data_IF_106152887236
#
_entry.id   IF_106152887236
#
_cell.length_a   1.000
_cell.length_b   1.000
_cell.length_c   1.000
_cell.angle_alpha   90.00
_cell.angle_beta   90.00
_cell.angle_gamma   90.00
#
_symmetry.space_group_name_H-M   'P 1'
#
loop_
_entity.id
_entity.type
_entity.pdbx_description
1 polymer ?
#
# COMPACT_ATOMS: atom_id res chain seq x y z
N UNK A 1 -15.28 26.51 -1.33
CA UNK A 1 -14.27 28.24 -1.52
C UNK A 1 -14.13 28.17 -0.50
N UNK A 2 -14.79 28.48 1.01
CA UNK A 2 -14.14 28.74 1.90
C UNK A 2 -12.97 28.16 2.68
N UNK A 3 -12.88 26.35 2.44
CA UNK A 3 -11.10 26.11 2.76
C UNK A 3 -10.40 26.65 1.87
N UNK A 4 -10.58 26.03 0.60
CA UNK A 4 -9.75 27.04 -0.73
C UNK A 4 -9.27 28.39 0.00
N UNK A 5 -9.90 29.54 -0.01
CA UNK A 5 -9.42 30.66 0.26
C UNK A 5 -8.57 30.80 1.94
N UNK A 6 -8.98 29.67 2.83
CA UNK A 6 -7.91 29.74 4.06
C UNK A 6 -6.90 29.31 3.96
N UNK A 7 -7.21 27.99 2.86
CA UNK A 7 -5.78 27.41 2.29
C UNK A 7 -4.79 27.95 2.22
N UNK A 8 -4.92 28.82 0.51
CA UNK A 8 -4.32 29.29 0.02
C UNK A 8 -3.80 30.58 0.38
N UNK A 9 -4.73 31.14 1.34
CA UNK A 9 -4.51 32.82 2.00
C UNK A 9 -2.88 32.30 2.86
N UNK A 10 -2.48 30.91 3.11
CA UNK A 10 -1.10 30.61 3.33
C UNK A 10 0.18 30.83 2.92
N UNK A 11 -0.51 30.75 1.62
CA UNK A 11 0.73 31.63 0.62
C UNK A 11 0.83 32.67 0.28
N UNK A 12 0.17 33.52 1.00
CA UNK A 12 -0.18 34.82 0.48
C UNK A 12 -1.22 34.98 -0.86
N UNK A 13 -1.62 33.83 -1.28
CA UNK A 13 -2.84 34.10 -2.66
C UNK A 13 -4.43 33.98 -1.87
N UNK A 14 -4.71 35.52 -2.41
CA UNK A 14 -6.18 35.76 -2.33
C UNK A 14 -6.80 35.88 -3.93
N UNK A 15 -8.29 36.24 -3.65
CA UNK A 15 -8.99 35.73 -4.93
C UNK A 15 -8.93 34.81 -5.59
N UNK A 16 -8.46 33.52 -5.52
CA UNK A 16 -8.23 32.06 -6.21
C UNK A 16 -9.50 31.35 -6.97
N UNK A 17 -9.56 31.01 -8.38
CA UNK A 17 -9.94 30.12 -8.55
C UNK A 17 -9.48 28.42 -8.37
N UNK A 18 -10.16 27.76 -7.59
CA UNK A 18 -9.19 26.28 -8.51
C UNK A 18 -10.26 25.57 -9.79
N UNK A 19 -8.85 25.30 -10.36
CA UNK A 19 -9.67 25.00 -11.51
C UNK A 19 -9.32 23.40 -12.03
N UNK A 20 -7.96 23.15 -10.83
CA UNK A 20 -8.02 21.63 -11.47
C UNK A 20 -7.73 20.89 -9.90
N UNK A 21 -7.75 19.88 -9.95
CA UNK A 21 -6.70 19.36 -8.33
C UNK A 21 -6.68 17.87 -9.07
N UNK A 22 -5.35 17.44 -8.90
CA UNK A 22 -4.47 15.83 -9.14
C UNK A 22 -4.18 15.28 -8.20
N UNK A 23 -4.19 13.89 -7.60
CA UNK A 23 -3.43 13.38 -6.83
C UNK A 23 -2.62 12.25 -7.24
N UNK A 24 -1.21 11.94 -7.15
CA UNK A 24 -0.22 11.22 -7.90
C UNK A 24 0.05 11.60 -8.85
N UNK A 25 0.43 12.70 -9.12
CA UNK A 25 0.91 12.98 -10.42
C UNK A 25 2.38 12.51 -10.44
N UNK A 26 2.83 11.72 -11.52
CA UNK A 26 3.90 11.21 -11.68
C UNK A 26 4.48 11.72 -13.10
N UNK A 27 5.82 11.85 -12.92
CA UNK A 27 6.58 12.69 -14.28
C UNK A 27 7.76 12.24 -13.89
N UNK A 28 8.88 12.43 -15.36
CA UNK A 28 10.53 11.92 -15.01
C UNK A 28 10.93 12.32 -13.62
N UNK A 29 10.79 13.59 -12.86
CA UNK A 29 11.56 14.10 -11.72
C UNK A 29 10.27 13.09 -10.75
N UNK A 30 8.96 12.06 -10.61
CA UNK A 30 9.19 11.76 -9.31
C UNK A 30 7.49 11.73 -9.41
N UNK A 31 7.24 11.70 -8.04
CA UNK A 31 5.35 11.20 -7.70
C UNK A 31 5.50 13.11 -6.88
N UNK A 32 4.25 13.67 -7.25
CA UNK A 32 3.48 14.52 -6.11
C UNK A 32 2.30 13.96 -5.33
N UNK A 33 2.19 14.15 -4.18
CA UNK A 33 0.78 13.85 -3.46
C UNK A 33 -0.06 14.53 -4.17
N UNK A 34 -0.17 15.73 -3.90
CA UNK A 34 -1.85 16.21 -4.59
C UNK A 34 -1.00 17.48 -5.23
N UNK A 35 -1.81 18.11 -6.53
CA UNK A 35 -1.38 19.10 -7.28
C UNK A 35 -2.65 19.92 -7.01
N UNK A 36 -2.67 21.35 -7.22
CA UNK A 36 -3.75 22.20 -7.17
C UNK A 36 -3.42 22.91 -8.53
N UNK A 37 -4.23 23.62 -9.34
CA UNK A 37 -4.18 24.59 -10.55
C UNK A 37 -5.18 25.28 -10.27
N UNK A 38 -4.78 26.77 -10.25
CA UNK A 38 -5.14 27.78 -9.93
C UNK A 38 -5.53 28.77 -11.04
N UNK A 39 -6.46 29.75 -10.91
CA UNK A 39 -6.63 30.48 -11.39
C UNK A 39 -6.86 32.40 -10.63
N UNK A 40 -6.02 32.98 -10.73
CA UNK A 40 -5.97 34.57 -10.08
C UNK A 40 -7.11 35.59 -11.08
N UNK A 41 -7.86 36.03 -10.04
CA UNK A 41 -8.92 37.41 -10.66
C UNK A 41 -7.63 38.32 -11.96
N UNK A 42 -5.90 38.06 -11.90
CA UNK A 42 -5.51 38.52 -12.86
C UNK A 42 -5.52 37.69 -14.06
N UNK A 43 -5.97 36.52 -14.18
CA UNK A 43 -5.69 35.79 -15.42
C UNK A 43 -4.63 34.38 -15.09
N UNK A 44 -3.77 34.79 -14.13
CA UNK A 44 -2.76 34.28 -13.80
C UNK A 44 -3.39 32.70 -13.41
N UNK A 45 -2.35 31.82 -13.72
CA UNK A 45 -2.19 30.83 -13.64
C UNK A 45 -1.11 29.79 -12.72
N UNK A 46 -1.61 29.44 -11.48
CA UNK A 46 -0.52 28.96 -10.86
C UNK A 46 -0.68 27.38 -10.17
N UNK A 47 0.14 26.90 -10.41
CA UNK A 47 0.28 25.53 -9.68
C UNK A 47 1.05 25.33 -8.04
N UNK A 48 -0.11 24.57 -6.98
CA UNK A 48 0.73 24.59 -6.12
C UNK A 48 1.38 22.84 -5.74
N UNK A 49 1.75 22.73 -5.42
CA UNK A 49 2.36 21.30 -5.59
C UNK A 49 2.31 21.09 -4.01
N UNK A 50 1.56 20.14 -3.36
CA UNK A 50 1.59 19.72 -2.00
C UNK A 50 2.44 18.15 -1.81
N UNK A 51 3.14 18.46 -1.20
CA UNK A 51 3.62 17.30 -0.03
C UNK A 51 3.06 16.88 1.08
N UNK A 52 2.76 15.91 1.23
CA UNK A 52 1.91 15.15 2.48
C UNK A 52 2.38 14.01 3.62
N UNK A 53 2.73 13.92 4.25
CA UNK A 53 3.71 13.49 5.64
C UNK A 53 2.89 13.57 6.52
N UNK A 54 2.51 11.85 6.78
CA UNK A 54 2.46 11.54 8.10
C UNK A 54 3.52 11.09 9.15
N UNK A 55 4.25 10.46 8.64
CA UNK A 55 5.91 9.46 9.65
C UNK A 55 6.68 9.12 9.12
N UNK A 56 6.66 9.35 7.60
CA UNK A 56 7.62 8.64 7.00
C UNK A 56 8.41 10.00 6.23
N UNK A 57 10.04 9.50 6.42
CA UNK A 57 11.19 10.79 6.41
C UNK A 57 11.05 11.04 4.56
N UNK A 58 11.66 12.28 4.39
CA UNK A 58 11.89 12.25 3.29
C UNK A 58 12.66 11.36 2.18
N UNK A 59 12.05 11.16 0.68
CA UNK A 59 13.12 10.46 -0.23
C UNK A 59 13.97 11.32 -0.37
N UNK A 60 15.26 10.53 -1.19
CA UNK A 60 16.85 11.78 -0.91
C UNK A 60 16.37 12.50 -2.20
N UNK A 61 16.94 14.14 -2.21
CA UNK A 61 16.34 14.93 -3.15
C UNK A 61 14.87 15.34 -3.09
N UNK A 62 13.90 14.34 -2.73
CA UNK A 62 12.65 14.72 -2.83
C UNK A 62 12.12 16.34 -3.21
N UNK A 63 12.62 17.18 -2.40
CA UNK A 63 12.45 18.62 -2.59
C UNK A 63 12.70 19.35 -3.86
N UNK A 64 13.82 19.30 -4.00
CA UNK A 64 14.76 19.75 -5.26
C UNK A 64 13.82 19.23 -6.64
N UNK A 65 13.29 17.63 -6.32
CA UNK A 65 12.49 17.18 -7.19
C UNK A 65 10.77 18.49 -7.59
N UNK A 66 10.36 18.58 -6.45
CA UNK A 66 9.83 19.39 -6.48
C UNK A 66 9.87 21.18 -6.94
N UNK A 67 11.16 21.60 -6.60
CA UNK A 67 11.53 22.87 -7.08
C UNK A 67 11.92 22.47 -8.90
N UNK A 68 12.62 21.81 -9.21
CA UNK A 68 12.68 21.44 -11.19
C UNK A 68 11.59 21.14 -11.53
N UNK A 69 10.51 20.82 -10.93
CA UNK A 69 9.12 20.21 -11.65
C UNK A 69 8.25 21.45 -11.85
N UNK A 70 8.41 22.55 -10.67
CA UNK A 70 8.00 23.81 -11.01
C UNK A 70 8.39 24.84 -12.19
N UNK A 71 9.90 24.67 -11.71
CA UNK A 71 10.23 25.75 -12.99
C UNK A 71 10.05 25.25 -14.43
N UNK A 72 10.31 24.09 -14.57
CA UNK A 72 9.70 23.25 -15.79
C UNK A 72 8.34 23.85 -16.79
N UNK A 73 7.06 23.44 -15.52
CA UNK A 73 5.86 24.11 -16.16
C UNK A 73 5.86 25.10 -16.02
N UNK A 74 6.65 26.30 -15.35
CA UNK A 74 6.74 27.60 -15.74
C UNK A 74 7.21 27.70 -17.05
N UNK A 75 8.36 27.11 -17.57
CA UNK A 75 9.61 27.28 -18.62
C UNK A 75 8.52 26.89 -19.34
N UNK A 76 7.79 25.65 -19.99
CA UNK A 76 6.87 25.35 -20.84
C UNK A 76 5.64 26.27 -20.78
N UNK A 77 5.19 27.38 -20.55
CA UNK A 77 3.70 28.35 -20.35
C UNK A 77 2.65 26.87 -19.61
N UNK A 78 2.82 25.97 -18.90
CA UNK A 78 1.68 25.41 -18.04
C UNK A 78 1.48 26.05 -17.02
N UNK A 79 2.16 26.88 -16.40
CA UNK A 79 1.50 28.34 -14.95
C UNK A 79 2.49 29.17 -15.35
N UNK A 80 2.06 30.44 -14.88
CA UNK A 80 2.85 31.71 -14.33
C UNK A 80 3.76 31.95 -13.19
N UNK A 81 3.74 30.54 -12.60
CA UNK A 81 4.07 30.62 -11.19
C UNK A 81 3.63 29.22 -10.52
N UNK A 82 4.37 28.82 -9.58
CA UNK A 82 4.57 27.87 -9.09
C UNK A 82 4.71 28.43 -6.87
N UNK A 83 4.21 26.90 -6.36
CA UNK A 83 4.56 27.45 -5.43
C UNK A 83 4.39 25.81 -4.30
N UNK A 84 5.78 25.54 -3.46
CA UNK A 84 5.74 24.21 -2.90
C UNK A 84 5.09 24.28 -1.51
N UNK A 85 3.92 23.54 -1.25
CA UNK A 85 3.76 23.40 0.24
C UNK A 85 3.92 21.91 1.19
N UNK A 86 4.10 22.25 2.27
CA UNK A 86 4.00 20.95 2.97
C UNK A 86 3.11 20.96 4.03
N UNK A 87 2.35 19.67 4.22
CA UNK A 87 0.88 19.13 4.91
C UNK A 87 1.58 18.09 5.91
N UNK A 88 1.57 18.27 7.02
CA UNK A 88 1.98 17.03 7.91
C UNK A 88 1.43 17.38 9.68
N UNK A 89 1.50 16.37 10.25
CA UNK A 89 1.45 16.76 11.71
C UNK A 89 2.35 17.73 12.22
N UNK A 90 2.34 18.19 13.04
CA UNK A 90 2.92 19.36 14.03
C UNK A 90 4.12 18.38 14.26
N UNK A 91 3.93 17.32 15.08
CA UNK A 91 4.97 16.74 15.70
C UNK A 91 6.16 16.27 14.62
N UNK A 92 5.82 16.38 13.07
CA UNK A 92 6.46 16.06 11.92
C UNK A 92 7.61 17.31 11.90
N UNK A 93 7.06 18.36 11.80
CA UNK A 93 7.38 19.53 11.26
C UNK A 93 9.34 20.01 11.89
N UNK A 94 10.17 19.77 12.18
CA UNK A 94 11.03 20.57 12.00
C UNK A 94 11.37 21.71 11.67
N UNK A 95 12.61 22.14 12.46
CA UNK A 95 13.03 23.82 11.62
C UNK A 95 13.53 23.51 10.11
N UNK A 96 14.80 22.77 10.01
CA UNK A 96 15.16 22.49 8.54
C UNK A 96 13.53 22.28 7.46
N UNK A 97 13.10 21.55 7.78
CA UNK A 97 11.87 21.22 6.65
C UNK A 97 11.43 22.16 6.60
N UNK A 98 11.10 23.26 7.57
CA UNK A 98 10.16 24.59 7.05
C UNK A 98 10.92 25.79 6.04
N UNK A 99 12.30 25.66 6.21
CA UNK A 99 13.24 26.61 5.09
C UNK A 99 12.88 26.75 3.82
N UNK A 100 12.52 25.05 3.25
CA UNK A 100 12.48 24.53 1.89
C UNK A 100 11.15 24.85 1.50
N UNK A 101 10.13 25.50 1.80
CA UNK A 101 8.66 25.14 1.55
C UNK A 101 8.28 26.52 1.61
N UNK A 102 7.32 27.18 0.74
CA UNK A 102 6.78 28.08 0.52
C UNK A 102 5.48 28.48 1.92
N UNK A 103 5.15 27.40 2.03
CA UNK A 103 4.04 27.27 3.56
C UNK A 103 4.35 25.64 3.89
N UNK A 104 3.90 26.20 5.05
CA UNK A 104 3.52 24.74 6.02
C UNK A 104 2.65 24.93 6.53
N UNK A 105 1.83 23.72 6.52
CA UNK A 105 0.38 23.61 7.35
C UNK A 105 0.62 22.25 8.03
N UNK A 106 -0.03 22.88 9.20
CA UNK A 106 -0.01 20.99 10.44
C UNK A 106 -1.48 20.67 9.87
N UNK A 107 -1.62 19.35 10.24
CA UNK A 107 -2.92 18.47 10.32
C UNK A 107 -3.67 18.79 11.63
N UNK A 108 -3.33 19.24 12.36
CA UNK A 108 -3.99 20.32 13.55
C UNK A 108 -4.64 21.51 13.47
N UNK A 109 -4.06 22.12 12.52
CA UNK A 109 -4.63 23.65 11.74
C UNK A 109 -6.08 23.20 10.89
N UNK A 110 -5.72 22.51 10.03
CA UNK A 110 -6.67 21.62 9.23
C UNK A 110 -7.82 20.99 9.89
N UNK A 111 -7.43 20.29 11.07
CA UNK A 111 -8.61 19.77 12.18
C UNK A 111 -9.61 21.11 12.61
N UNK A 112 -9.01 22.00 12.81
CA UNK A 112 -9.46 23.20 13.84
C UNK A 112 -9.65 24.14 13.26
N UNK A 113 -9.43 24.06 12.15
CA UNK A 113 -10.52 24.66 10.98
C UNK A 113 -11.73 23.99 10.23
N UNK A 114 -11.58 22.96 10.48
CA UNK A 114 -12.99 21.62 10.33
C UNK A 114 -13.64 21.62 11.29
N UNK A 115 -13.29 22.09 12.34
CA UNK A 115 -14.29 21.89 13.60
C UNK A 115 -15.07 23.55 13.83
N UNK A 116 -14.07 24.24 13.20
CA UNK A 116 -14.91 25.63 13.18
C UNK A 116 -15.53 25.71 11.87
N UNK A 117 -15.77 25.36 10.93
CA UNK A 117 -16.38 25.21 9.86
C UNK A 117 -17.82 25.04 10.27
N UNK A 118 -18.60 25.71 8.61
CA UNK A 118 -19.85 25.61 8.88
C UNK A 118 -20.60 24.15 8.03
N UNK A 119 -19.24 23.44 7.87
CA UNK A 119 -19.86 22.51 7.02
C UNK A 119 -20.31 21.14 7.66
N UNK A 120 -21.29 20.55 7.71
CA UNK A 120 -22.10 19.72 8.37
C UNK A 120 -22.06 18.61 8.08
N UNK A 121 -22.76 17.90 9.49
CA UNK A 121 -22.97 16.31 9.01
C UNK A 121 -21.74 15.17 8.82
N UNK A 122 -22.00 13.91 8.26
CA UNK A 122 -20.89 12.57 8.40
C UNK A 122 -19.84 13.02 7.67
N UNK A 123 -19.75 13.68 6.90
CA UNK A 123 -18.09 14.59 5.96
C UNK A 123 -17.45 14.49 6.81
N UNK A 124 -17.74 15.94 7.74
CA UNK A 124 -16.81 16.49 8.62
C UNK A 124 -16.35 15.52 9.61
N UNK A 125 -17.55 14.73 10.24
CA UNK A 125 -16.98 14.01 11.36
C UNK A 125 -16.20 13.01 10.85
N UNK A 126 -16.64 12.35 9.72
CA UNK A 126 -15.35 11.61 8.98
C UNK A 126 -14.10 12.28 8.89
N UNK A 127 -13.59 12.99 8.44
CA UNK A 127 -12.98 13.99 7.95
C UNK A 127 -11.97 14.56 9.30
N UNK A 128 -13.08 14.48 10.38
CA UNK A 128 -12.04 15.01 11.39
C UNK A 128 -11.53 14.01 12.33
N UNK A 129 -12.33 12.71 12.21
CA UNK A 129 -11.48 11.19 12.63
C UNK A 129 -10.32 10.93 12.02
N UNK A 130 -10.59 10.76 10.44
CA UNK A 130 -9.54 10.60 9.59
C UNK A 130 -7.63 11.50 10.09
N UNK A 131 -8.47 12.79 10.52
CA UNK A 131 -6.79 13.80 10.63
C UNK A 131 -6.80 13.27 12.12
N UNK A 132 -7.34 13.08 12.92
CA UNK A 132 -6.94 12.73 14.62
C UNK A 132 -6.23 11.74 14.48
N UNK A 133 -6.61 10.24 13.30
CA UNK A 133 -6.01 9.20 13.34
C UNK A 133 -4.66 9.38 13.25
N UNK A 134 -4.49 10.06 11.95
CA UNK A 134 -3.15 10.10 11.42
C UNK A 134 -1.91 11.49 12.23
N UNK A 135 -2.48 12.16 12.98
CA UNK A 135 -1.67 13.01 14.29
C UNK A 135 -1.39 11.68 14.89
N UNK A 136 -2.12 11.02 15.15
CA UNK A 136 -2.22 9.78 16.41
C UNK A 136 -0.72 9.21 16.05
N UNK A 137 -1.14 8.52 14.65
CA UNK A 137 -0.18 7.89 14.40
C UNK A 137 1.19 8.34 14.20
N UNK A 138 1.54 9.89 14.13
CA UNK A 138 2.81 10.12 13.55
C UNK A 138 3.00 10.76 15.00
N UNK A 139 2.40 10.29 16.07
CA UNK A 139 2.75 10.80 17.23
C UNK A 139 3.50 9.58 18.15
N UNK A 140 2.58 8.39 17.92
CA UNK A 140 2.63 6.93 18.30
C UNK A 140 3.53 6.02 17.77
N UNK A 141 3.32 6.14 16.44
CA UNK A 141 4.13 5.73 15.42
C UNK A 141 3.17 4.30 14.95
N UNK A 142 3.52 3.19 14.21
CA UNK A 142 2.62 2.31 14.15
C UNK A 142 2.69 1.19 15.26
N UNK A 143 1.44 1.49 16.07
CA UNK A 143 1.19 0.22 16.82
C UNK A 143 -0.16 -0.65 16.43
N UNK A 144 0.51 -2.10 16.43
CA UNK A 144 -0.21 -3.20 16.38
C UNK A 144 -1.45 -3.28 17.62
N UNK A 145 -2.30 -3.32 16.46
CA UNK A 145 -4.03 -3.28 17.21
C UNK A 145 -3.95 -4.66 17.34
N UNK A 146 -3.84 -5.55 18.28
CA UNK A 146 -4.14 -7.11 18.03
C UNK A 146 -5.36 -7.48 18.06
N UNK A 147 -5.97 -8.22 17.54
CA UNK A 147 -7.41 -8.50 17.40
C UNK A 147 -7.43 -10.47 17.82
N UNK A 148 -8.02 -10.42 19.11
CA UNK A 148 -7.84 -11.59 20.00
C UNK A 148 -8.55 -12.47 19.10
N UNK A 149 -9.16 -12.64 18.28
CA UNK A 149 -10.12 -14.01 17.74
C UNK A 149 -8.80 -13.94 16.33
N UNK A 150 -8.74 -13.09 15.29
CA UNK A 150 -8.12 -13.39 14.57
C UNK A 150 -6.19 -13.83 14.92
N UNK A 151 -5.66 -13.67 16.22
CA UNK A 151 -4.42 -14.09 16.55
C UNK A 151 -5.00 -15.50 17.36
N UNK A 152 -5.74 -15.45 17.76
CA UNK A 152 -6.25 -17.40 18.36
C UNK A 152 -6.56 -18.42 17.07
N UNK A 153 -7.22 -17.53 16.16
CA UNK A 153 -7.48 -18.39 14.97
C UNK A 153 -5.74 -18.66 14.13
N UNK A 154 -5.47 -18.00 14.33
CA UNK A 154 -3.59 -17.70 13.57
C UNK A 154 -3.12 -19.20 14.56
N UNK A 155 -3.17 -18.90 15.78
CA UNK A 155 -2.31 -19.46 16.70
C UNK A 155 -2.76 -21.18 16.28
N UNK A 156 -3.98 -21.62 16.08
CA UNK A 156 -4.67 -22.89 15.85
C UNK A 156 -3.99 -23.30 14.75
N UNK A 157 -4.18 -22.08 13.56
CA UNK A 157 -3.83 -22.68 12.15
C UNK A 157 -2.53 -23.28 12.33
N UNK A 158 -1.55 -22.18 13.22
CA UNK A 158 0.13 -22.52 13.07
C UNK A 158 0.00 -23.91 13.71
N UNK A 159 -0.55 -24.23 14.78
CA UNK A 159 -0.67 -25.54 15.55
C UNK A 159 -0.84 -26.57 14.34
N UNK A 160 -1.71 -26.70 13.82
CA UNK A 160 -2.34 -27.54 12.75
C UNK A 160 -1.19 -27.58 11.78
N UNK A 161 -1.26 -26.73 11.44
CA UNK A 161 0.28 -26.53 10.04
C UNK A 161 1.65 -27.70 10.65
N UNK A 162 1.85 -27.34 11.66
CA UNK A 162 2.91 -28.39 12.13
C UNK A 162 2.29 -29.77 12.35
N UNK A 163 0.94 -30.22 12.72
CA UNK A 163 0.86 -31.50 12.27
C UNK A 163 0.65 -32.00 11.18
N UNK A 164 0.02 -31.74 10.24
CA UNK A 164 -0.46 -32.05 8.63
C UNK A 164 0.79 -31.28 7.61
N UNK A 165 1.52 -30.33 8.17
CA UNK A 165 2.58 -29.75 7.00
C UNK A 165 3.68 -29.17 7.50
N UNK A 166 4.28 -29.74 8.34
CA UNK A 166 5.54 -29.21 8.75
C UNK A 166 6.86 -28.93 8.07
N UNK A 167 6.43 -29.43 6.70
CA UNK A 167 7.83 -29.59 5.69
C UNK A 167 7.32 -28.00 4.81
N UNK A 168 6.06 -27.02 5.35
CA UNK A 168 5.82 -25.29 4.83
C UNK A 168 6.69 -24.71 6.05
N UNK A 169 7.20 -25.10 7.13
CA UNK A 169 7.59 -24.21 7.72
C UNK A 169 6.97 -22.58 8.29
N UNK A 170 5.58 -22.67 8.98
CA UNK A 170 5.23 -21.81 8.85
C UNK A 170 5.77 -20.97 10.25
N UNK A 171 5.62 -19.73 10.43
CA UNK A 171 6.36 -19.17 11.67
C UNK A 171 5.43 -19.36 12.75
N UNK A 172 5.76 -19.35 13.73
CA UNK A 172 4.53 -19.30 14.96
C UNK A 172 4.71 -17.85 14.59
N UNK A 173 2.96 -17.64 15.11
CA UNK A 173 2.10 -15.86 15.16
C UNK A 173 2.48 -15.55 16.43
N UNK A 174 2.97 -13.88 16.39
CA UNK A 174 2.32 -13.52 17.47
C UNK A 174 1.41 -12.53 17.43
N UNK A 175 1.17 -11.56 17.49
CA UNK A 175 -0.53 -10.26 17.70
C UNK A 175 -0.22 -10.60 16.14
N UNK A 176 -2.11 -10.66 15.83
CA UNK A 176 -2.20 -10.26 14.50
C UNK A 176 -3.34 -9.15 14.49
N UNK A 177 -3.06 -8.34 13.70
CA UNK A 177 -4.14 -7.32 13.45
C UNK A 177 -5.74 -7.77 12.81
N UNK A 178 -6.73 -7.57 12.65
CA UNK A 178 -8.09 -8.19 12.06
C UNK A 178 -7.73 -8.20 10.70
N UNK A 179 -6.92 -7.43 10.14
CA UNK A 179 -6.86 -7.77 8.71
C UNK A 179 -5.98 -8.85 8.16
N UNK A 180 -5.27 -9.67 9.28
CA UNK A 180 -4.32 -10.38 8.37
C UNK A 180 -4.50 -11.84 7.85
N UNK A 181 -4.43 -11.52 7.21
CA UNK A 181 -5.35 -12.87 6.07
C UNK A 181 -4.46 -13.69 5.26
N UNK A 182 -3.17 -13.36 5.14
CA UNK A 182 -2.23 -14.22 4.39
C UNK A 182 -1.23 -15.03 5.09
N UNK A 183 -0.77 -16.53 4.69
CA UNK A 183 0.05 -17.07 5.62
C UNK A 183 1.47 -17.12 4.78
N UNK A 184 2.68 -16.88 4.80
CA UNK A 184 3.79 -17.13 3.98
C UNK A 184 4.45 -18.14 4.27
N UNK A 185 4.95 -19.38 4.00
CA UNK A 185 5.41 -20.69 4.07
C UNK A 185 7.49 -20.42 3.85
N UNK A 186 7.92 -20.95 4.53
CA UNK A 186 9.29 -21.01 4.60
C UNK A 186 9.81 -22.36 3.89
N UNK A 187 8.86 -22.87 3.62
CA UNK A 187 9.65 -24.30 2.96
C UNK A 187 10.94 -24.26 2.28
N UNK A 188 11.81 -25.65 2.42
CA UNK A 188 13.01 -25.53 2.14
C UNK A 188 13.46 -25.36 0.70
N UNK A 189 12.96 -25.78 -0.47
CA UNK A 189 12.92 -25.65 -1.59
C UNK A 189 12.53 -24.23 -2.39
N UNK A 190 11.91 -23.36 -0.90
CA UNK A 190 11.64 -22.01 -1.68
C UNK A 190 12.69 -21.29 -1.57
N UNK A 191 13.27 -20.45 -3.18
CA UNK A 191 14.73 -19.69 -3.20
C UNK A 191 13.95 -18.26 -3.62
N UNK A 192 14.73 -17.06 -3.18
CA UNK A 192 14.39 -16.04 -3.28
C UNK A 192 14.20 -15.57 -4.96
N UNK A 193 12.65 -14.81 -4.55
CA UNK A 193 11.94 -14.53 -5.58
C UNK A 193 10.43 -15.18 -5.61
N UNK A 194 10.28 -16.36 -5.22
CA UNK A 194 9.31 -17.34 -5.04
C UNK A 194 8.65 -17.62 -3.86
N UNK A 195 7.59 -16.93 -3.48
CA UNK A 195 7.06 -17.52 -2.39
C UNK A 195 5.78 -18.52 -2.83
N UNK A 196 5.76 -19.05 -1.38
CA UNK A 196 4.55 -20.29 -1.15
C UNK A 196 3.51 -19.56 -0.25
N UNK A 197 1.92 -19.14 -0.54
CA UNK A 197 1.14 -18.23 -0.03
C UNK A 197 -0.26 -18.48 0.20
N UNK A 198 -0.44 -18.91 1.26
CA UNK A 198 -2.36 -19.05 1.75
C UNK A 198 -2.76 -17.72 1.88
N UNK A 199 -3.97 -17.23 1.21
CA UNK A 199 -4.71 -16.49 1.15
C UNK A 199 -6.02 -16.39 1.64
N UNK A 200 -6.30 -17.03 3.03
CA UNK A 200 -7.31 -17.13 3.48
C UNK A 200 -8.83 -16.86 3.37
N UNK A 201 -8.65 -15.04 3.18
CA UNK A 201 -9.95 -14.73 2.98
C UNK A 201 -10.20 -14.84 1.24
N UNK A 202 -8.91 -15.23 0.26
CA UNK A 202 -9.23 -15.14 -1.16
C UNK A 202 -9.86 -16.66 -1.32
N UNK A 203 -9.45 -18.19 -0.37
CA UNK A 203 -9.52 -18.95 -0.83
C UNK A 203 -8.77 -19.46 -1.74
N UNK A 204 -7.27 -19.01 -1.76
CA UNK A 204 -5.79 -19.42 -2.96
C UNK A 204 -4.66 -19.55 -1.89
N UNK A 205 -4.24 -20.83 -2.60
CA UNK A 205 -2.77 -21.20 -2.06
C UNK A 205 -2.14 -20.92 -3.13
N UNK A 206 -1.66 -20.17 -3.65
CA UNK A 206 -0.16 -19.73 -4.36
C UNK A 206 1.63 -19.91 -4.26
N UNK A 207 1.77 -20.35 -5.70
CA UNK A 207 3.06 -20.52 -5.51
C UNK A 207 3.17 -18.74 -6.62
N UNK A 208 3.58 -17.90 -5.72
CA UNK A 208 4.14 -16.67 -6.85
C UNK A 208 5.73 -16.09 -6.86
N UNK A 209 5.83 -15.55 -7.48
CA UNK A 209 6.53 -15.24 -8.51
C UNK A 209 6.63 -13.53 -8.52
N UNK A 210 7.49 -12.87 -7.45
CA UNK A 210 7.48 -11.70 -7.66
C UNK A 210 7.88 -10.60 -8.84
N UNK A 211 7.21 -10.26 -9.44
CA UNK A 211 7.66 -9.36 -10.44
C UNK A 211 7.49 -9.63 -11.89
N UNK A 212 7.07 -10.65 -12.28
CA UNK A 212 6.36 -11.52 -13.28
C UNK A 212 5.45 -11.36 -13.28
N UNK A 213 4.62 -10.50 -12.81
CA UNK A 213 3.04 -9.84 -13.59
C UNK A 213 2.69 -9.75 -15.16
N UNK A 214 3.74 -9.40 -15.69
CA UNK A 214 3.52 -8.92 -17.22
C UNK A 214 3.97 -10.16 -17.83
N UNK A 215 4.88 -11.10 -17.19
CA UNK A 215 5.49 -12.41 -17.56
C UNK A 215 4.36 -13.43 -17.33
N UNK A 216 3.38 -13.52 -17.60
CA UNK A 216 2.50 -14.44 -17.19
C UNK A 216 2.71 -15.97 -18.33
N UNK A 217 2.67 -15.19 -19.94
CA UNK A 217 2.78 -15.56 -20.81
C UNK A 217 3.92 -16.82 -21.17
N UNK A 218 4.90 -16.14 -20.88
CA UNK A 218 6.34 -16.82 -20.42
C UNK A 218 5.85 -18.44 -19.44
N UNK A 219 5.68 -17.53 -18.26
CA UNK A 219 5.67 -18.86 -17.32
C UNK A 219 4.24 -20.16 -17.81
N UNK A 220 3.74 -19.65 -18.73
CA UNK A 220 2.66 -20.89 -19.03
C UNK A 220 3.17 -20.92 -20.05
N UNK A 221 4.39 -20.64 -21.23
CA UNK A 221 4.85 -22.15 -22.04
C UNK A 221 5.82 -22.38 -21.44
N UNK A 222 6.14 -22.26 -20.47
CA UNK A 222 7.46 -23.18 -19.81
C UNK A 222 6.62 -24.49 -18.81
N UNK A 223 5.64 -24.08 -18.83
CA UNK A 223 4.77 -25.20 -17.64
C UNK A 223 3.61 -25.91 -18.29
N UNK A 224 3.66 -25.92 -19.87
CA UNK A 224 2.83 -26.26 -20.66
C UNK A 224 2.63 -28.11 -20.63
N UNK A 225 1.37 -28.01 -20.39
CA UNK A 225 1.21 -29.66 -20.01
C UNK A 225 1.82 -30.29 -18.41
N UNK A 226 2.12 -29.64 -17.91
CA UNK A 226 2.56 -29.65 -16.43
C UNK A 226 2.03 -29.23 -15.33
N UNK A 227 1.08 -28.77 -15.25
CA UNK A 227 0.16 -28.37 -14.16
C UNK A 227 -0.80 -29.38 -13.44
N UNK A 228 -0.77 -29.31 -12.78
CA UNK A 228 -1.42 -30.35 -11.94
C UNK A 228 -3.45 -30.34 -12.14
N UNK A 229 -4.36 -31.21 -11.95
CA UNK A 229 -5.88 -30.50 -11.87
C UNK A 229 -5.98 -29.49 -10.94
N UNK A 230 -6.71 -28.59 -11.14
CA UNK A 230 -6.96 -27.62 -10.83
C UNK A 230 -6.22 -26.17 -10.66
N UNK A 231 -4.62 -26.49 -10.72
CA UNK A 231 -3.84 -25.36 -10.79
C UNK A 231 -4.04 -24.74 -12.13
N UNK A 232 -3.64 -23.23 -11.86
CA UNK A 232 -4.11 -22.46 -12.96
C UNK A 232 -2.81 -21.20 -13.21
N UNK A 233 -2.36 -20.79 -14.06
CA UNK A 233 -1.31 -19.59 -14.27
C UNK A 233 -2.23 -18.48 -14.01
N UNK A 234 -2.07 -17.47 -13.09
CA UNK A 234 -2.48 -16.25 -13.36
C UNK A 234 -1.67 -15.30 -13.09
N UNK A 235 -2.55 -13.77 -13.53
CA UNK A 235 -1.57 -12.63 -12.85
C UNK A 235 -1.90 -12.29 -11.55
N UNK A 236 -1.38 -11.77 -10.47
CA UNK A 236 -2.13 -11.41 -9.41
C UNK A 236 -1.22 -10.19 -9.12
N UNK A 237 -1.54 -8.80 -9.28
CA UNK A 237 -0.98 -7.31 -9.48
C UNK A 237 0.53 -7.63 -10.17
N UNK A 238 1.77 -7.18 -9.67
CA UNK A 238 3.07 -7.10 -9.88
C UNK A 238 3.73 -9.02 -10.50
N UNK A 239 2.91 -9.46 -9.66
CA UNK A 239 3.59 -11.23 -9.49
C UNK A 239 2.91 -12.15 -11.01
N UNK A 240 3.16 -12.94 -11.30
CA UNK A 240 2.38 -14.20 -12.04
C UNK A 240 2.41 -15.27 -10.72
N UNK A 241 1.42 -16.07 -10.55
CA UNK A 241 0.74 -16.58 -9.44
C UNK A 241 0.96 -18.32 -10.37
N UNK A 242 1.52 -19.50 -9.66
CA UNK A 242 0.31 -20.53 -9.86
C UNK A 242 -0.62 -20.77 -8.92
N UNK A 243 -1.49 -21.03 -8.95
CA UNK A 243 -3.30 -20.82 -7.80
C UNK A 243 -3.77 -22.22 -7.71
N UNK A 244 -3.82 -22.64 -6.68
CA UNK A 244 -4.83 -23.58 -6.16
C UNK A 244 -6.03 -22.85 -5.80
N UNK A 245 -7.46 -23.06 -5.64
CA UNK A 245 -8.63 -22.80 -5.35
C UNK A 245 -8.61 -23.48 -3.76
N UNK A 246 -9.00 -23.36 -2.66
CA UNK A 246 -9.23 -24.02 -1.80
C UNK A 246 -10.40 -23.37 -0.69
N UNK A 247 -10.29 -23.61 0.50
CA UNK A 247 -12.16 -22.59 1.11
C UNK A 247 -11.77 -21.59 1.36
N UNK A 248 -12.65 -20.88 1.38
CA UNK A 248 -11.77 -19.53 2.14
C UNK A 248 -12.58 -19.63 3.81
N UNK A 249 -11.84 -18.73 4.15
CA UNK A 249 -11.66 -18.92 5.44
C UNK A 249 -12.29 -17.33 6.63
N UNK A 250 -13.22 -17.38 6.93
CA UNK A 250 -13.50 -16.44 8.40
C UNK A 250 -12.88 -15.91 9.15
N UNK A 251 -11.60 -14.81 9.15
CA UNK A 251 -10.84 -14.36 9.98
C UNK A 251 -11.60 -14.44 11.57
N UNK A 252 -12.41 -13.89 11.90
CA UNK A 252 -12.98 -13.53 13.12
C UNK A 252 -13.92 -14.56 13.55
N UNK A 253 -14.14 -15.98 13.00
CA UNK A 253 -15.18 -17.16 13.22
C UNK A 253 -13.81 -18.15 14.11
N UNK A 254 -14.70 -19.21 14.76
CA UNK A 254 -13.91 -19.49 15.57
C UNK A 254 -13.02 -20.67 14.52
N UNK A 255 -12.17 -21.32 15.05
CA UNK A 255 -11.28 -22.74 14.64
C UNK A 255 -12.20 -23.61 14.18
N UNK A 256 -13.10 -23.72 15.71
CA UNK A 256 -13.10 -25.38 15.51
C UNK A 256 -14.45 -25.57 14.28
N UNK A 257 -15.32 -24.46 13.73
CA UNK A 257 -15.86 -24.48 12.71
C UNK A 257 -15.46 -24.05 11.46
N UNK A 258 -14.31 -24.16 10.98
CA UNK A 258 -13.49 -24.27 10.08
C UNK A 258 -13.13 -25.16 10.24
N UNK A 259 -12.15 -26.23 10.89
CA UNK A 259 -10.96 -27.14 11.20
C UNK A 259 -11.13 -27.61 9.81
N UNK A 260 -12.06 -28.00 9.23
CA UNK A 260 -11.72 -28.71 7.72
C UNK A 260 -11.28 -28.28 6.72
N UNK A 261 -11.96 -26.56 6.71
CA UNK A 261 -11.06 -26.00 5.56
C UNK A 261 -9.53 -25.07 5.91
N UNK A 262 -9.64 -25.10 7.39
CA UNK A 262 -8.28 -25.31 7.73
C UNK A 262 -7.29 -25.87 6.92
N UNK A 263 -7.41 -27.45 7.54
CA UNK A 263 -6.41 -28.51 6.68
C UNK A 263 -7.11 -28.65 4.81
N UNK A 264 -7.96 -27.85 4.74
CA UNK A 264 -8.14 -28.60 2.99
C UNK A 264 -7.14 -27.26 2.48
N UNK A 265 -7.06 -26.29 3.19
CA UNK A 265 -6.11 -25.03 2.89
C UNK A 265 -4.39 -25.66 2.85
N UNK A 266 -4.70 -26.17 4.16
CA UNK A 266 -3.17 -26.76 4.59
C UNK A 266 -2.48 -27.73 3.35
N UNK A 267 -3.67 -28.83 2.88
CA UNK A 267 -3.14 -29.36 1.84
C UNK A 267 -2.96 -28.97 0.73
N UNK A 268 -4.04 -28.06 0.34
CA UNK A 268 -3.85 -27.10 -0.87
C UNK A 268 -2.56 -26.73 -1.09
N UNK A 269 -1.98 -26.02 0.21
CA UNK A 269 -0.55 -25.17 0.02
C UNK A 269 0.49 -26.35 -0.01
N UNK A 270 0.33 -27.75 1.09
CA UNK A 270 1.53 -28.58 0.57
C UNK A 270 1.33 -29.38 -0.52
N UNK A 271 0.65 -29.85 -1.29
CA UNK A 271 0.40 -30.33 -2.66
C UNK A 271 0.59 -29.74 -3.58
N UNK A 272 0.45 -27.98 -3.71
CA UNK A 272 1.37 -26.80 -4.65
C UNK A 272 2.73 -27.13 -4.10
N UNK A 273 3.44 -26.94 -2.95
CA UNK A 273 4.52 -27.11 -2.63
C UNK A 273 5.40 -28.27 -3.40
N UNK A 274 4.79 -29.70 -3.40
CA UNK A 274 5.22 -31.05 -3.56
C UNK A 274 5.33 -30.65 -5.31
N UNK A 275 4.08 -30.13 -5.99
CA UNK A 275 3.98 -29.52 -7.48
C UNK A 275 5.74 -28.66 -8.14
N UNK A 276 5.64 -27.77 -7.01
CA UNK A 276 6.88 -27.20 -7.04
C UNK A 276 7.70 -27.55 -6.91
N UNK A 277 8.65 -28.57 -6.08
CA UNK A 277 9.19 -29.02 -5.96
C UNK A 277 9.84 -30.51 -7.13
N UNK A 278 8.68 -31.14 -7.67
CA UNK A 278 8.52 -31.55 -8.79
C UNK A 278 9.19 -30.94 -9.76
N UNK A 279 9.35 -29.63 -10.14
CA UNK A 279 9.45 -28.93 -11.23
C UNK A 279 10.14 -27.82 -10.92
N UNK A 280 11.11 -27.91 -10.02
CA UNK A 280 12.33 -27.00 -9.57
C UNK A 280 13.17 -26.32 -10.97
N UNK A 281 13.96 -27.01 -11.39
CA UNK A 281 14.66 -27.27 -12.17
C UNK A 281 13.75 -26.06 -13.59
N UNK A 282 12.87 -25.85 -13.68
CA UNK A 282 11.94 -24.99 -14.66
C UNK A 282 11.80 -23.57 -13.92
N UNK A 283 11.71 -23.47 -12.68
CA UNK A 283 11.80 -22.30 -11.92
C UNK A 283 13.32 -21.45 -11.29
N UNK A 284 14.40 -22.36 -11.92
CA UNK A 284 16.07 -22.46 -11.55
C UNK A 284 16.57 -21.83 -12.87
N UNK A 285 15.41 -22.72 -14.20
CA UNK A 285 16.02 -21.99 -15.37
C UNK A 285 15.38 -20.71 -16.01
N UNK A 286 13.84 -20.69 -15.27
CA UNK A 286 13.41 -19.38 -16.00
C UNK A 286 13.76 -17.98 -14.83
N UNK A 287 13.88 -17.84 -13.77
CA UNK A 287 14.17 -17.38 -12.45
C UNK A 287 16.18 -17.04 -12.11
N UNK A 288 16.64 -18.05 -11.70
CA UNK A 288 18.30 -18.17 -12.34
C UNK A 288 18.93 -18.26 -13.57
N UNK A 289 18.42 -18.40 -14.29
CA UNK A 289 19.43 -17.11 -15.49
C UNK A 289 19.53 -15.73 -15.18
N UNK A 290 19.19 -14.97 -14.37
CA UNK A 290 19.32 -13.50 -14.02
C UNK A 290 20.79 -13.53 -12.75
N UNK A 291 21.22 -14.67 -12.04
CA UNK A 291 22.75 -14.22 -11.17
C UNK A 291 23.57 -14.26 -12.05
#
# INVERSE_FOLDING_TARGET
>A
PEFLNWFTARLNLSSVELTAASRGVSDATGESDLTLKLRTDSGSTIIIHIENKVSASFQPLQKERYRQRGEEQVRQGAADDYYLCLVAPSCYLGTEEQEEFDAVLCYEDILDWLKGSRIEGERRAYKCALLTKAIERAKYGWQLKEDAAVTALWKRYWQRSQEIASVLQMQEPTGRPATSSFVYFRAPKLFAGIKLVHKMRHGNADIQIAGWGTRVHELTDALAGKLDTGMKITQANKSAVIRLQVPILNLQGSYDEQAQSVDDGLKGCLRLYRWFEANEDIFNSLIGAGR
#
